data_IF_917432461188
#
_entry.id   IF_917432461188
#
_cell.length_a   1.000
_cell.length_b   1.000
_cell.length_c   1.000
_cell.angle_alpha   90.00
_cell.angle_beta   90.00
_cell.angle_gamma   90.00
#
_symmetry.space_group_name_H-M   'P 1'
#
loop_
_entity.id
_entity.type
_entity.pdbx_description
1 polymer ?
#
# COMPACT_ATOMS: atom_id res chain seq x y z
N UNK A 1 -17.80 -17.50 8.33
CA UNK A 1 -17.20 -16.86 8.61
C UNK A 1 -17.35 -15.27 8.35
N UNK A 2 -16.71 -14.64 10.06
CA UNK A 2 -17.85 -12.79 10.66
C UNK A 2 -16.80 -12.63 9.26
N UNK A 3 -17.50 -11.48 8.03
CA UNK A 3 -16.60 -10.56 7.72
C UNK A 3 -15.87 -9.69 8.24
N UNK A 4 -14.58 -9.86 8.48
CA UNK A 4 -13.99 -8.37 8.81
C UNK A 4 -14.47 -7.21 8.36
N UNK A 5 -15.12 -6.44 8.61
CA UNK A 5 -15.24 -5.03 8.02
C UNK A 5 -14.16 -4.07 8.78
N UNK A 6 -13.41 -3.47 8.49
CA UNK A 6 -12.70 -2.33 8.91
C UNK A 6 -13.66 -1.05 9.00
N UNK A 7 -13.46 -0.39 10.00
CA UNK A 7 -14.03 0.89 10.65
C UNK A 7 -13.30 2.08 10.07
N UNK A 8 -13.54 2.94 10.22
CA UNK A 8 -12.87 4.32 9.61
C UNK A 8 -13.56 5.32 10.68
N UNK A 9 -12.40 5.99 11.58
CA UNK A 9 -13.01 6.57 12.43
C UNK A 9 -13.71 8.48 11.40
N UNK A 10 -15.54 8.85 11.03
CA UNK A 10 -15.35 9.92 11.19
C UNK A 10 -14.47 10.96 11.15
N UNK A 11 -13.89 11.38 12.13
CA UNK A 11 -12.66 12.22 12.30
C UNK A 11 -11.84 12.30 10.98
N UNK A 12 -10.99 11.17 10.47
CA UNK A 12 -10.31 11.23 9.37
C UNK A 12 -10.98 12.21 7.79
N UNK A 13 -12.30 12.11 8.10
CA UNK A 13 -12.31 13.57 7.05
C UNK A 13 -12.45 14.82 7.18
N UNK A 14 -12.03 14.98 8.23
CA UNK A 14 -11.26 16.33 8.72
C UNK A 14 -10.03 16.69 7.90
N UNK A 15 -9.37 15.84 7.68
CA UNK A 15 -8.34 16.06 7.26
C UNK A 15 -7.70 15.10 6.02
N UNK A 16 -8.64 14.18 5.48
CA UNK A 16 -8.87 13.28 4.42
C UNK A 16 -9.78 12.90 3.85
N UNK A 17 -10.92 14.26 3.52
CA UNK A 17 -12.29 14.22 3.09
C UNK A 17 -12.30 12.96 2.08
N UNK A 18 -11.58 12.52 1.06
CA UNK A 18 -11.56 12.11 -0.06
C UNK A 18 -10.39 10.63 -0.21
N UNK A 19 -10.38 10.45 1.30
CA UNK A 19 -9.99 8.88 1.74
C UNK A 19 -10.93 8.09 1.22
N UNK A 20 -10.41 6.97 0.67
CA UNK A 20 -11.44 5.64 0.04
C UNK A 20 -10.46 4.37 0.71
N UNK A 21 -11.00 3.35 1.07
CA UNK A 21 -10.06 2.50 1.54
C UNK A 21 -10.67 0.97 0.97
N UNK A 22 -9.88 0.13 0.70
CA UNK A 22 -10.44 -1.08 -0.11
C UNK A 22 -9.71 -2.01 0.92
N UNK A 23 -10.92 -3.30 1.05
CA UNK A 23 -10.27 -4.58 2.01
C UNK A 23 -10.55 -5.62 0.90
N UNK A 24 -10.09 -6.09 0.61
CA UNK A 24 -9.75 -7.90 0.16
C UNK A 24 -9.19 -8.82 1.09
N UNK A 25 -10.15 -9.38 1.58
CA UNK A 25 -10.19 -10.64 2.23
C UNK A 25 -9.59 -12.18 1.40
N UNK A 26 -8.65 -12.83 1.61
CA UNK A 26 -8.39 -13.89 0.94
C UNK A 26 -8.41 -15.12 2.04
N UNK A 27 -8.98 -15.97 1.92
CA UNK A 27 -8.90 -17.69 2.49
C UNK A 27 -7.29 -18.07 2.17
N UNK A 28 -6.29 -18.57 3.12
CA UNK A 28 -4.89 -18.76 2.25
C UNK A 28 -5.16 -20.45 1.51
N UNK A 29 -4.58 -20.58 0.90
CA UNK A 29 -4.53 -22.03 0.00
C UNK A 29 -2.93 -22.03 -0.27
N UNK A 30 -2.72 -23.35 -1.18
CA UNK A 30 -1.34 -23.32 -1.11
C UNK A 30 -1.00 -22.92 -2.39
N UNK A 31 0.20 -22.43 -2.18
CA UNK A 31 1.32 -21.63 -3.31
C UNK A 31 0.95 -22.41 -4.56
N UNK A 32 0.46 -22.21 -5.46
CA UNK A 32 0.41 -23.26 -6.67
C UNK A 32 1.70 -22.72 -7.86
N UNK A 33 2.39 -21.63 -7.78
CA UNK A 33 3.20 -21.04 -8.06
C UNK A 33 4.30 -20.18 -7.32
N UNK A 34 4.60 -19.85 -7.19
CA UNK A 34 5.36 -18.56 -6.48
C UNK A 34 6.13 -17.62 -7.66
N UNK A 35 6.01 -17.67 -8.61
CA UNK A 35 6.63 -16.81 -9.50
C UNK A 35 5.85 -15.49 -9.91
N UNK A 36 4.50 -15.95 -9.77
CA UNK A 36 3.46 -15.15 -10.13
C UNK A 36 3.56 -14.01 -9.15
N UNK A 37 4.02 -13.33 -8.00
CA UNK A 37 4.23 -12.19 -7.28
C UNK A 37 5.45 -12.12 -7.91
N UNK A 38 6.90 -12.52 -7.91
CA UNK A 38 8.09 -12.11 -8.25
C UNK A 38 7.89 -11.35 -9.86
N UNK A 39 6.87 -12.13 -11.27
CA UNK A 39 6.95 -11.71 -12.60
C UNK A 39 6.29 -10.58 -12.51
N UNK A 40 4.89 -10.55 -11.35
CA UNK A 40 4.17 -9.19 -11.46
C UNK A 40 4.74 -7.78 -10.98
N UNK A 41 5.83 -8.40 -9.90
CA UNK A 41 6.81 -7.47 -9.16
C UNK A 41 8.01 -6.26 -10.25
N UNK A 42 8.27 -7.65 -10.79
CA UNK A 42 9.20 -7.20 -12.21
C UNK A 42 8.42 -6.45 -13.21
N UNK A 43 7.79 -6.79 -13.66
CA UNK A 43 6.78 -6.07 -14.15
C UNK A 43 6.14 -4.39 -13.89
N UNK A 44 5.53 -4.27 -12.45
CA UNK A 44 5.84 -3.55 -11.82
C UNK A 44 6.78 -2.51 -11.52
N UNK A 45 7.92 -2.80 -11.45
CA UNK A 45 9.34 -1.84 -11.66
C UNK A 45 9.37 -1.44 -12.99
N UNK A 46 9.57 -2.23 -14.26
CA UNK A 46 9.87 -1.45 -15.27
C UNK A 46 8.72 -0.64 -15.48
N UNK A 47 7.39 -0.78 -15.52
CA UNK A 47 6.64 0.16 -15.71
C UNK A 47 6.42 2.07 -14.80
N UNK A 48 7.51 1.68 -13.56
CA UNK A 48 8.30 2.69 -12.82
C UNK A 48 8.93 3.18 -13.37
N UNK A 49 10.25 2.58 -14.13
CA UNK A 49 11.13 3.06 -14.52
C UNK A 49 10.73 3.48 -15.87
N UNK A 50 9.73 3.11 -17.00
CA UNK A 50 9.16 4.01 -17.74
C UNK A 50 8.42 5.04 -17.44
N UNK A 51 8.51 5.74 -16.14
CA UNK A 51 7.67 6.65 -16.14
C UNK A 51 6.06 6.79 -15.75
N UNK A 52 5.62 5.19 -15.11
CA UNK A 52 4.43 4.91 -15.81
C UNK A 52 4.17 5.06 -13.85
N UNK A 53 2.44 5.08 -14.05
CA UNK A 53 1.27 5.57 -14.36
C UNK A 53 1.24 6.93 -14.55
N UNK A 54 1.26 7.84 -15.05
CA UNK A 54 1.58 9.05 -15.71
C UNK A 54 0.87 10.02 -14.23
N UNK A 55 -0.53 9.38 -13.70
CA UNK A 55 -0.66 10.19 -12.27
C UNK A 55 0.06 10.08 -10.95
N UNK A 56 1.11 9.12 -11.61
CA UNK A 56 2.04 8.88 -10.07
C UNK A 56 2.31 9.74 -8.90
N UNK A 57 3.02 10.78 -9.54
CA UNK A 57 3.68 11.90 -8.71
C UNK A 57 2.14 13.07 -7.97
N UNK A 58 1.04 13.09 -8.47
CA UNK A 58 -0.22 13.58 -8.37
C UNK A 58 -0.59 12.85 -6.77
N UNK A 59 -0.84 11.34 -6.97
CA UNK A 59 -1.05 10.01 -5.97
C UNK A 59 -0.02 10.44 -4.73
N UNK A 60 1.30 10.50 -4.76
CA UNK A 60 1.72 10.53 -3.69
C UNK A 60 2.11 12.11 -3.20
N UNK A 61 1.51 13.10 -3.84
CA UNK A 61 1.94 14.63 -3.44
C UNK A 61 0.12 14.46 -2.19
N UNK A 62 -0.64 13.83 -3.00
CA UNK A 62 -1.90 13.89 -2.29
C UNK A 62 -1.88 13.61 -1.22
N UNK A 63 -0.70 11.90 -0.77
CA UNK A 63 -0.73 10.95 0.68
C UNK A 63 0.43 11.66 1.36
N UNK A 64 1.31 12.93 0.86
CA UNK A 64 2.13 13.94 1.45
C UNK A 64 1.29 14.88 1.86
N UNK A 65 0.38 15.25 1.39
CA UNK A 65 -0.47 16.42 1.95
C UNK A 65 -1.72 16.02 3.22
N UNK A 66 -1.87 14.50 3.06
CA UNK A 66 -2.46 13.97 4.48
C UNK A 66 -1.79 13.50 5.41
N UNK A 67 -0.39 13.09 5.16
CA UNK A 67 0.80 12.86 6.01
C UNK A 67 0.91 14.03 6.98
N UNK A 68 1.32 14.91 5.93
CA UNK A 68 1.64 16.68 6.68
C UNK A 68 0.34 16.89 7.56
N UNK A 69 -0.63 16.94 7.43
CA UNK A 69 -2.23 17.14 7.79
C UNK A 69 -2.50 16.68 9.39
N UNK A 70 -1.68 15.53 9.70
CA UNK A 70 -1.77 14.39 10.69
C UNK A 70 -0.29 14.52 11.35
N UNK A 71 0.57 15.80 10.88
CA UNK A 71 2.01 15.74 11.87
C UNK A 71 3.15 14.90 11.33
N UNK A 72 2.98 14.04 10.06
CA UNK A 72 3.70 12.98 10.08
C UNK A 72 5.17 13.78 9.15
N UNK A 73 5.98 13.92 8.79
CA UNK A 73 7.56 14.31 8.49
C UNK A 73 7.38 13.49 7.25
N UNK A 74 6.68 13.66 5.62
CA UNK A 74 6.77 12.85 4.63
C UNK A 74 8.09 12.66 3.97
N UNK A 75 8.99 13.24 4.23
CA UNK A 75 10.43 13.13 3.37
C UNK A 75 11.24 11.68 4.89
N UNK A 76 10.71 11.77 5.96
CA UNK A 76 11.00 10.98 6.93
C UNK A 76 10.66 9.38 7.14
N UNK A 77 8.79 9.67 6.57
CA UNK A 77 7.92 8.87 6.76
C UNK A 77 7.19 8.56 5.62
N UNK A 78 7.42 8.68 4.28
CA UNK A 78 6.76 8.50 2.98
C UNK A 78 5.96 7.43 3.42
N UNK A 79 4.58 7.29 2.46
CA UNK A 79 3.84 6.26 2.18
C UNK A 79 4.84 5.00 1.25
N UNK A 80 3.83 4.18 1.89
CA UNK A 80 4.83 2.41 1.16
C UNK A 80 5.06 3.01 -0.72
N UNK A 81 3.82 3.24 -1.38
CA UNK A 81 3.87 3.44 -2.62
C UNK A 81 5.13 4.70 -3.16
N UNK A 82 5.48 6.01 -2.41
CA UNK A 82 6.70 6.23 -2.48
C UNK A 82 7.67 5.51 -2.22
N UNK A 83 7.78 5.10 -0.86
CA UNK A 83 8.98 4.40 -0.62
C UNK A 83 9.84 3.36 -1.27
N UNK A 84 8.48 2.31 -2.09
CA UNK A 84 9.13 1.37 -3.18
C UNK A 84 9.39 1.66 -3.79
N UNK A 85 9.05 3.21 -4.63
CA UNK A 85 9.10 3.73 -5.93
C UNK A 85 10.10 4.58 -6.04
N UNK A 86 10.62 5.30 -5.18
CA UNK A 86 11.67 5.83 -4.95
C UNK A 86 12.92 4.04 -4.88
N UNK A 87 12.41 3.68 -3.91
CA UNK A 87 13.80 1.83 -4.49
C UNK A 87 13.82 2.11 -5.72
N UNK A 88 12.91 2.01 -6.02
CA UNK A 88 12.57 0.93 -7.84
C UNK A 88 14.03 2.28 -8.81
N UNK A 89 13.40 3.65 -8.69
CA UNK A 89 14.04 4.89 -9.37
C UNK A 89 15.52 4.73 -8.59
N UNK A 90 16.01 3.89 -7.78
CA UNK A 90 17.42 4.49 -7.24
C UNK A 90 17.70 2.70 -7.69
N UNK A 91 17.73 1.94 -7.70
CA UNK A 91 17.95 0.12 -7.94
C UNK A 91 17.52 -0.24 -9.02
N UNK A 92 16.94 0.12 -9.99
CA UNK A 92 16.08 -0.43 -11.44
C UNK A 92 15.30 -1.67 -10.49
N UNK A 93 15.52 -1.86 -9.01
CA UNK A 93 14.38 -3.50 -9.11
C UNK A 93 13.94 -3.77 -7.71
N UNK A 94 13.13 -4.70 -7.58
CA UNK A 94 13.38 -4.92 -5.97
C UNK A 94 13.17 -6.59 -5.88
N UNK A 95 14.36 -6.59 -4.80
CA UNK A 95 14.42 -7.93 -4.45
C UNK A 95 12.54 -8.67 -4.26
N UNK A 96 12.70 -10.31 -4.89
CA UNK A 96 11.19 -10.88 -4.20
C UNK A 96 11.35 -10.92 -3.10
N UNK A 97 10.40 -11.20 -2.05
CA UNK A 97 9.91 -11.47 -1.02
C UNK A 97 9.03 -12.55 -0.77
N UNK A 98 8.04 -12.66 -0.59
CA UNK A 98 7.17 -13.42 -0.09
C UNK A 98 5.74 -13.48 -1.55
N UNK A 99 5.06 -13.99 -2.39
CA UNK A 99 4.38 -13.66 -3.61
C UNK A 99 3.24 -13.34 -3.21
N UNK A 100 2.68 -13.30 -1.77
CA UNK A 100 1.32 -12.15 -1.37
C UNK A 100 2.32 -11.04 -1.62
N UNK A 101 3.18 -10.83 -0.84
CA UNK A 101 4.00 -9.48 -0.54
C UNK A 101 4.16 -8.67 -1.87
N UNK A 102 4.74 -9.57 -3.03
CA UNK A 102 5.53 -9.09 -3.69
C UNK A 102 3.93 -8.80 -4.77
N UNK A 103 2.89 -9.59 -4.91
CA UNK A 103 1.65 -8.74 -5.15
C UNK A 103 1.15 -6.94 -4.94
N UNK A 104 1.03 -7.58 -3.80
CA UNK A 104 0.50 -6.35 -3.41
C UNK A 104 1.26 -5.12 -3.21
N UNK A 105 2.98 -4.98 -3.46
CA UNK A 105 3.80 -4.16 -3.75
C UNK A 105 3.80 -3.99 -5.04
N UNK A 106 3.58 -5.11 -5.92
CA UNK A 106 3.58 -4.59 -7.71
C UNK A 106 2.15 -3.78 -7.60
N UNK A 107 1.32 -4.21 -7.17
CA UNK A 107 -0.37 -2.91 -7.26
C UNK A 107 0.52 -1.76 -6.49
N UNK A 108 1.12 -1.58 -6.01
CA UNK A 108 1.54 0.00 -4.75
C UNK A 108 2.24 0.30 -6.16
N UNK A 109 3.67 0.16 -6.57
CA UNK A 109 4.15 0.22 -7.01
C UNK A 109 3.46 0.92 -8.82
N UNK A 110 2.66 -0.35 -9.67
CA UNK A 110 1.99 0.06 -10.82
C UNK A 110 1.12 1.20 -10.74
N UNK A 111 0.14 1.46 -9.62
CA UNK A 111 -0.82 2.43 -9.52
C UNK A 111 -0.36 4.05 -8.59
N UNK A 112 0.67 4.00 -7.98
CA UNK A 112 0.98 4.81 -6.96
C UNK A 112 -0.38 4.51 -5.97
N UNK A 113 -0.19 3.98 -5.43
CA UNK A 113 -1.52 3.74 -4.37
C UNK A 113 -1.33 2.54 -3.02
N UNK A 114 -0.69 3.00 -1.99
CA UNK A 114 -0.30 2.30 -1.04
C UNK A 114 -1.81 1.16 -0.85
N UNK A 115 -0.70 -0.20 -0.93
CA UNK A 115 -1.29 -1.28 0.01
C UNK A 115 -0.32 -2.02 0.65
N UNK A 116 -1.28 -2.81 1.40
CA UNK A 116 -0.44 -3.46 2.53
C UNK A 116 -1.26 -4.87 2.67
N UNK A 117 -0.58 -5.92 3.29
CA UNK A 117 -1.59 -7.31 3.53
C UNK A 117 -1.29 -7.87 5.19
N UNK A 118 -2.23 -7.79 6.08
CA UNK A 118 -2.17 -8.02 7.16
C UNK A 118 -2.95 -9.53 7.70
N UNK A 119 -2.25 -10.33 8.40
CA UNK A 119 -2.94 -11.29 8.80
C UNK A 119 -4.46 -11.65 9.78
N UNK A 120 -5.56 -11.61 9.32
CA UNK A 120 -6.70 -11.93 9.42
C UNK A 120 -6.72 -12.30 11.04
N UNK A 121 -6.20 -13.77 11.33
CA UNK A 121 -6.35 -14.25 12.50
C UNK A 121 -5.65 -13.73 13.61
N UNK A 122 -4.65 -12.96 13.38
CA UNK A 122 -4.02 -11.83 14.10
C UNK A 122 -4.55 -10.69 15.45
N UNK A 123 -5.66 -10.52 14.89
CA UNK A 123 -6.42 -9.02 15.12
C UNK A 123 -7.21 -9.37 16.44
N UNK A 124 -7.48 -8.52 17.52
CA UNK A 124 -7.82 -8.67 18.32
C UNK A 124 -9.48 -7.98 18.42
N UNK A 125 -10.35 -8.40 17.57
CA UNK A 125 -11.64 -7.44 16.90
C UNK A 125 -11.38 -7.05 15.64
N UNK A 126 -12.28 -6.30 14.95
CA UNK A 126 -12.07 -5.82 13.93
C UNK A 126 -11.20 -4.14 13.76
N UNK A 127 -10.32 -4.59 12.71
CA UNK A 127 -9.98 -3.69 12.45
C UNK A 127 -10.08 -2.21 12.45
N UNK A 128 -9.41 -1.34 12.97
CA UNK A 128 -9.85 0.29 13.21
C UNK A 128 -8.87 1.12 12.48
N UNK A 129 -9.10 2.06 11.35
CA UNK A 129 -8.50 3.09 11.23
C UNK A 129 -8.76 4.87 11.67
N UNK A 130 -7.88 4.81 12.93
CA UNK A 130 -8.67 5.73 13.99
C UNK A 130 -6.87 6.84 13.69
N UNK A 131 -7.23 7.91 14.77
CA UNK A 131 -6.29 8.73 15.34
C UNK A 131 -5.08 7.86 16.54
N UNK A 132 -4.25 8.20 16.65
CA UNK A 132 -3.28 7.51 17.71
C UNK A 132 -3.63 8.37 18.67
N UNK A 133 -3.60 8.09 20.18
CA UNK A 133 -3.90 9.15 21.31
C UNK A 133 -2.34 8.82 21.95
N UNK A 134 -1.39 8.27 21.43
CA UNK A 134 -0.07 8.60 21.85
C UNK A 134 1.11 7.08 22.93
#
# INVERSE_FOLDING_TARGET
MSSMLPSISPELARIAPGFRALSINVIAAPIRDAQVGEIALKEACQAVINGQPTWAQAHIDAWNAVFKAFGAKPKRTPCSAEALRKRVLKDGTMAALDPVVDLYNAVSLRYAVPVGGENSAAYCGSPRLVFADG
#
